data_IF_189849005168
#
_entry.id   IF_189849005168
#
_cell.length_a   1.000
_cell.length_b   1.000
_cell.length_c   1.000
_cell.angle_alpha   90.00
_cell.angle_beta   90.00
_cell.angle_gamma   90.00
#
_symmetry.space_group_name_H-M   'P 1'
#
loop_
_entity.id
_entity.type
_entity.pdbx_description
1 polymer ?
#
# COMPACT_ATOMS: atom_id res chain seq x y z
N UNK A 1 21.64 -11.07 32.25
CA UNK A 1 21.08 -10.15 31.23
C UNK A 1 20.23 -11.56 30.88
N UNK A 2 19.36 -12.13 30.93
CA UNK A 2 18.48 -13.00 30.21
C UNK A 2 19.06 -13.14 29.21
N UNK A 3 19.22 -14.38 28.05
CA UNK A 3 19.82 -14.73 26.58
C UNK A 3 18.74 -14.01 26.04
N UNK A 4 17.00 -14.33 26.28
CA UNK A 4 15.95 -14.41 25.60
C UNK A 4 15.94 -12.69 25.05
N UNK A 5 16.43 -11.70 25.87
CA UNK A 5 16.51 -9.95 26.31
C UNK A 5 17.28 -9.45 24.92
N UNK A 6 18.96 -10.32 24.81
CA UNK A 6 19.69 -10.40 23.58
C UNK A 6 19.15 -11.08 22.10
N UNK A 7 18.29 -11.73 21.60
CA UNK A 7 17.62 -12.32 20.87
C UNK A 7 16.63 -11.16 20.15
N UNK A 8 15.66 -10.94 21.13
CA UNK A 8 14.66 -9.56 20.65
C UNK A 8 15.25 -8.47 20.42
N UNK A 9 15.94 -8.09 21.07
CA UNK A 9 17.12 -6.46 20.23
C UNK A 9 17.58 -6.81 19.27
N UNK A 10 18.56 -8.07 18.78
CA UNK A 10 18.58 -7.89 17.07
C UNK A 10 17.35 -8.33 16.36
N UNK A 11 16.71 -8.75 16.88
CA UNK A 11 15.87 -8.95 15.86
C UNK A 11 14.98 -7.72 15.58
N UNK A 12 14.24 -6.92 16.63
CA UNK A 12 14.10 -5.54 16.74
C UNK A 12 14.99 -4.93 15.82
N UNK A 13 16.28 -5.00 15.76
CA UNK A 13 17.56 -4.31 14.78
C UNK A 13 17.37 -4.41 13.45
N UNK A 14 17.22 -5.84 13.15
CA UNK A 14 17.24 -6.58 12.01
C UNK A 14 15.70 -5.92 11.32
N UNK A 15 14.52 -6.04 12.01
CA UNK A 15 13.54 -5.42 11.62
C UNK A 15 13.72 -4.01 11.11
N UNK A 16 14.23 -3.41 12.17
CA UNK A 16 14.01 -1.99 11.97
C UNK A 16 15.18 -1.53 10.80
N UNK A 17 16.34 -2.36 10.43
CA UNK A 17 16.86 -2.58 9.05
C UNK A 17 16.28 -2.59 8.31
N UNK A 18 15.54 -3.86 8.02
CA UNK A 18 14.66 -4.09 6.98
C UNK A 18 13.44 -3.34 6.30
N UNK A 19 12.96 -2.44 7.61
CA UNK A 19 11.94 -1.62 7.10
C UNK A 19 12.77 -0.03 6.91
N UNK A 20 14.02 0.66 7.70
CA UNK A 20 14.75 1.33 6.93
C UNK A 20 14.93 1.00 5.47
N UNK A 21 15.44 0.31 5.15
CA UNK A 21 15.77 -0.21 3.74
C UNK A 21 14.66 -0.23 2.56
N UNK A 22 13.42 -0.60 3.26
CA UNK A 22 11.93 -0.61 2.27
C UNK A 22 12.01 0.83 1.73
N UNK A 23 12.14 1.84 3.05
CA UNK A 23 11.90 3.17 3.13
C UNK A 23 13.14 4.17 2.29
N UNK A 24 14.13 3.67 2.46
CA UNK A 24 15.82 3.61 1.89
C UNK A 24 15.67 3.86 0.27
N UNK A 25 14.97 2.81 -0.18
CA UNK A 25 15.22 2.95 -1.07
C UNK A 25 14.78 4.16 -2.22
N UNK A 26 15.81 4.66 -2.75
CA UNK A 26 15.83 6.61 -3.27
C UNK A 26 14.89 7.00 -4.02
N UNK A 27 13.66 7.14 -4.11
CA UNK A 27 12.56 6.98 -4.69
C UNK A 27 13.02 8.16 -6.10
N UNK A 28 12.89 8.81 -7.14
CA UNK A 28 13.19 9.31 -8.18
C UNK A 28 12.40 10.79 -7.46
N UNK A 29 12.71 11.98 -7.59
CA UNK A 29 11.68 12.88 -7.28
C UNK A 29 10.25 13.26 -8.18
N UNK A 30 10.27 12.07 -9.60
CA UNK A 30 9.17 11.72 -10.30
C UNK A 30 7.89 10.50 -9.59
N UNK A 31 8.87 9.55 -8.70
CA UNK A 31 8.23 8.43 -8.08
C UNK A 31 7.59 8.75 -7.15
N UNK A 32 7.96 9.81 -5.91
CA UNK A 32 7.22 10.64 -4.98
C UNK A 32 6.03 11.36 -5.44
N UNK A 33 6.39 12.23 -6.51
CA UNK A 33 5.10 12.96 -7.33
C UNK A 33 4.48 11.90 -7.70
N UNK A 34 4.13 10.94 -8.75
CA UNK A 34 3.41 9.54 -8.98
C UNK A 34 3.06 9.10 -7.64
N UNK A 35 3.21 8.92 -6.75
CA UNK A 35 2.55 8.09 -5.56
C UNK A 35 2.04 9.15 -4.93
N UNK A 36 2.18 10.53 -5.20
CA UNK A 36 1.16 12.08 -4.54
C UNK A 36 0.02 11.73 -5.16
N UNK A 37 0.31 12.06 -6.33
CA UNK A 37 -0.66 11.73 -7.46
C UNK A 37 -1.64 10.68 -7.15
N UNK A 38 -1.30 9.25 -7.18
CA UNK A 38 -2.39 8.08 -6.82
C UNK A 38 -3.04 8.00 -5.65
N UNK A 39 -2.23 9.00 -4.91
CA UNK A 39 -3.22 8.65 -3.40
C UNK A 39 -4.73 10.50 -3.82
N UNK A 40 -4.38 10.80 -4.42
CA UNK A 40 -5.36 12.06 -4.32
C UNK A 40 -6.49 11.42 -5.69
N UNK A 41 -6.05 11.27 -6.96
CA UNK A 41 -6.49 10.70 -7.89
C UNK A 41 -7.32 9.41 -7.67
N UNK A 42 -6.40 8.55 -7.09
CA UNK A 42 -7.33 7.21 -6.65
C UNK A 42 -8.43 7.04 -5.39
N UNK A 43 -8.67 8.28 -5.28
CA UNK A 43 -9.92 8.37 -4.31
C UNK A 43 -11.50 8.31 -5.14
N UNK A 44 -12.46 7.50 -4.51
CA UNK A 44 -13.75 7.59 -5.03
C UNK A 44 -14.37 8.57 -5.31
N UNK A 45 -13.94 9.31 -4.38
CA UNK A 45 -14.77 10.95 -4.13
C UNK A 45 -14.57 11.88 -4.92
N UNK A 46 -12.81 11.70 -5.29
CA UNK A 46 -12.60 12.73 -6.41
C UNK A 46 -13.00 11.81 -7.53
N UNK A 47 -13.24 11.08 -7.95
CA UNK A 47 -14.17 10.43 -9.40
C UNK A 47 -15.50 10.88 -9.47
N UNK A 48 -15.99 10.91 -8.25
CA UNK A 48 -17.80 11.53 -8.21
C UNK A 48 -17.83 12.87 -8.25
N UNK A 49 -17.23 13.55 -7.97
CA UNK A 49 -16.32 15.27 -7.66
C UNK A 49 -16.26 15.84 -9.32
N UNK A 50 -15.34 15.01 -10.01
CA UNK A 50 -15.12 15.32 -11.34
C UNK A 50 -16.63 14.96 -12.36
N UNK A 51 -17.18 13.66 -12.27
CA UNK A 51 -18.55 13.80 -12.35
C UNK A 51 -19.41 14.60 -12.46
N UNK A 52 -19.23 14.82 -11.28
CA UNK A 52 -20.30 16.00 -10.60
C UNK A 52 -20.13 17.47 -11.41
N UNK A 53 -18.63 17.42 -11.41
CA UNK A 53 -18.52 18.89 -12.32
C UNK A 53 -18.82 18.92 -13.66
N UNK A 54 -18.60 17.67 -14.33
CA UNK A 54 -18.48 17.56 -15.98
C UNK A 54 -20.28 17.36 -16.23
N UNK A 55 -20.94 17.26 -15.51
CA UNK A 55 -22.31 17.08 -15.34
C UNK A 55 -23.34 18.75 -15.61
N UNK A 56 -22.76 19.12 -13.89
CA UNK A 56 -22.80 20.49 -14.13
C UNK A 56 -22.92 21.38 -14.99
N UNK A 57 -21.74 20.87 -15.81
CA UNK A 57 -20.79 22.26 -17.02
C UNK A 57 -21.54 21.59 -18.21
N UNK A 58 -21.86 20.46 -18.20
CA UNK A 58 -22.91 20.29 -19.54
C UNK A 58 -23.96 20.59 -19.64
N UNK A 59 -24.51 20.48 -18.32
CA UNK A 59 -26.25 20.99 -18.08
C UNK A 59 -25.96 22.03 -18.57
N UNK A 60 -25.09 23.75 -17.45
CA UNK A 60 -24.93 24.56 -17.94
C UNK A 60 -25.04 24.96 -19.32
N UNK A 61 -23.93 24.36 -20.13
CA UNK A 61 -23.80 24.60 -21.36
C UNK A 61 -24.85 24.31 -22.36
N UNK A 62 -26.06 23.28 -22.18
CA UNK A 62 -26.89 22.74 -23.05
C UNK A 62 -27.97 23.46 -22.72
N UNK A 63 -28.57 23.77 -20.97
CA UNK A 63 -29.74 24.30 -20.74
C UNK A 63 -29.54 25.94 -20.66
N UNK A 64 -28.30 26.29 -20.84
CA UNK A 64 -27.96 28.15 -20.34
C UNK A 64 -28.66 28.91 -20.99
N UNK A 65 -28.37 30.37 -21.05
CA UNK A 65 -28.94 30.77 -22.09
C UNK A 65 -27.49 31.54 -23.54
N UNK A 66 -28.52 31.15 -24.59
CA UNK A 66 -27.50 31.21 -25.65
C UNK A 66 -26.25 32.09 -25.93
N UNK A 67 -26.40 33.43 -25.09
CA UNK A 67 -25.38 34.57 -24.80
C UNK A 67 -24.58 34.00 -23.84
N UNK A 68 -24.73 33.38 -22.75
CA UNK A 68 -23.65 32.95 -21.59
C UNK A 68 -23.67 31.63 -21.89
N UNK A 69 -23.18 31.17 -23.34
CA UNK A 69 -22.82 29.50 -23.26
C UNK A 69 -21.34 29.78 -23.45
N UNK A 70 -20.74 29.03 -22.30
CA UNK A 70 -19.17 29.33 -22.82
C UNK A 70 -18.47 28.48 -24.18
N UNK A 71 -19.37 27.10 -24.25
CA UNK A 71 -18.91 26.12 -25.57
C UNK A 71 -19.89 26.04 -26.55
N UNK A 72 -20.15 27.02 -27.79
CA UNK A 72 -21.13 26.52 -28.53
C UNK A 72 -20.44 24.86 -29.73
N UNK A 73 -21.99 24.96 -30.07
CA UNK A 73 -21.39 23.32 -30.89
C UNK A 73 -20.51 24.25 -32.36
N UNK A 74 -19.28 23.80 -32.32
CA UNK A 74 -18.81 22.83 -32.45
C UNK A 74 -17.62 22.60 -30.86
N UNK A 75 -17.04 23.11 -30.23
CA UNK A 75 -16.28 22.68 -29.29
C UNK A 75 -16.47 22.33 -28.21
N UNK A 76 -17.56 21.92 -27.67
CA UNK A 76 -17.71 20.64 -26.33
C UNK A 76 -17.43 19.36 -27.19
N UNK A 77 -17.09 19.04 -28.52
CA UNK A 77 -16.48 17.62 -28.81
C UNK A 77 -14.96 17.85 -28.52
N UNK A 78 -14.24 18.91 -29.22
CA UNK A 78 -13.39 18.97 -29.22
C UNK A 78 -12.69 19.04 -27.23
N UNK A 79 -13.26 19.90 -26.24
CA UNK A 79 -13.13 19.63 -25.11
C UNK A 79 -13.18 17.90 -24.63
N UNK A 80 -14.28 17.43 -25.17
CA UNK A 80 -14.09 16.09 -24.65
C UNK A 80 -13.22 15.29 -24.90
N UNK A 81 -12.80 15.69 -26.36
CA UNK A 81 -11.72 14.49 -27.42
C UNK A 81 -10.13 15.14 -26.19
N UNK A 82 -10.10 16.25 -25.89
CA UNK A 82 -9.01 17.01 -24.98
C UNK A 82 -8.70 16.36 -23.82
N UNK A 83 -9.73 16.24 -23.05
CA UNK A 83 -10.07 15.35 -21.51
C UNK A 83 -9.74 14.35 -22.11
N UNK A 84 -10.59 13.43 -23.01
CA UNK A 84 -10.27 11.97 -22.99
C UNK A 84 -8.47 11.97 -23.19
N UNK A 85 -7.58 12.51 -23.86
CA UNK A 85 -6.30 12.52 -24.30
C UNK A 85 -5.51 12.94 -22.98
N UNK A 86 -5.68 14.04 -22.40
CA UNK A 86 -5.78 14.14 -20.85
C UNK A 86 -5.76 12.67 -19.75
N UNK A 87 -6.33 12.26 -20.00
CA UNK A 87 -6.69 10.89 -19.32
C UNK A 87 -5.97 9.45 -19.51
N UNK A 88 -5.95 9.25 -21.16
CA UNK A 88 -5.11 8.47 -21.57
C UNK A 88 -3.44 8.65 -20.97
N UNK A 89 -2.82 9.84 -21.26
CA UNK A 89 -1.68 10.44 -21.06
C UNK A 89 -1.31 9.80 -18.73
N UNK A 90 -2.50 10.07 -18.27
CA UNK A 90 -2.77 9.89 -17.11
C UNK A 90 -2.23 8.40 -16.07
N UNK A 91 -2.58 7.26 -17.11
CA UNK A 91 -2.55 5.67 -17.27
C UNK A 91 -1.22 5.27 -16.96
N UNK A 92 -0.55 5.52 -17.64
CA UNK A 92 1.07 5.49 -17.26
C UNK A 92 1.45 6.07 -16.21
N UNK A 93 0.93 6.93 -15.72
CA UNK A 93 1.54 7.79 -14.67
C UNK A 93 1.46 6.58 -13.32
N UNK A 94 -0.63 6.58 -13.25
CA UNK A 94 -0.77 5.97 -12.39
C UNK A 94 -0.33 4.41 -12.19
N UNK A 95 -0.43 3.66 -13.19
CA UNK A 95 0.47 2.15 -13.60
C UNK A 95 1.81 2.28 -12.28
N UNK A 96 2.87 3.35 -12.86
CA UNK A 96 3.60 3.78 -12.13
C UNK A 96 4.22 3.49 -10.56
N UNK A 97 2.95 4.69 -10.41
CA UNK A 97 2.53 4.18 -8.61
C UNK A 97 1.81 2.87 -8.28
N UNK A 98 1.26 2.42 -8.93
CA UNK A 98 1.09 1.09 -8.89
C UNK A 98 1.69 0.03 -8.70
N UNK A 99 2.74 0.24 -9.61
CA UNK A 99 3.80 -1.22 -9.37
C UNK A 99 4.50 -0.47 -7.93
N UNK A 100 4.92 0.56 -7.98
CA UNK A 100 5.50 1.04 -6.78
C UNK A 100 5.10 0.13 -5.18
N UNK A 101 3.59 0.41 -5.57
CA UNK A 101 3.01 0.39 -3.95
C UNK A 101 2.91 -1.39 -4.46
N UNK A 102 2.77 -2.26 -5.20
CA UNK A 102 2.73 -3.67 -5.21
C UNK A 102 4.11 -4.25 -4.52
N UNK A 103 5.28 -3.73 -5.45
CA UNK A 103 6.63 -4.07 -4.68
C UNK A 103 6.75 -3.85 -3.66
N UNK A 104 6.00 -2.72 -3.08
CA UNK A 104 6.28 -2.49 -1.34
C UNK A 104 4.90 -3.01 -0.77
N UNK A 105 4.36 -3.79 -0.85
CA UNK A 105 3.21 -4.72 -0.95
C UNK A 105 4.12 -6.31 -0.58
N UNK A 106 4.63 -6.55 -1.80
CA UNK A 106 5.12 -7.93 -1.90
C UNK A 106 6.42 -7.95 -0.55
N UNK A 107 7.49 -6.65 -1.14
CA UNK A 107 8.06 -7.05 0.00
C UNK A 107 7.91 -7.06 1.92
N UNK A 108 6.94 -6.01 2.06
CA UNK A 108 6.25 -6.53 3.45
C UNK A 108 5.67 -7.59 3.52
N UNK A 109 4.93 -8.60 2.61
CA UNK A 109 4.55 -9.90 2.64
C UNK A 109 5.57 -10.90 2.67
N UNK A 110 6.45 -10.75 1.95
CA UNK A 110 7.96 -11.47 2.71
C UNK A 110 8.60 -11.06 3.71
N UNK A 111 8.64 -10.10 4.49
CA UNK A 111 9.14 -10.03 6.10
C UNK A 111 8.15 -10.04 6.54
N UNK A 112 6.90 -10.33 6.57
CA UNK A 112 5.72 -11.35 7.26
C UNK A 112 5.92 -12.70 7.38
N UNK A 113 6.05 -13.32 6.08
CA UNK A 113 6.46 -14.38 5.87
C UNK A 113 7.42 -15.25 7.10
N UNK A 114 8.87 -14.57 6.88
CA UNK A 114 9.87 -14.47 7.98
C UNK A 114 9.65 -14.77 9.26
N UNK A 115 9.16 -13.18 9.55
CA UNK A 115 8.69 -13.26 10.70
C UNK A 115 7.80 -14.42 11.34
N UNK A 116 6.61 -14.74 10.18
CA UNK A 116 6.05 -15.79 10.93
C UNK A 116 6.48 -17.30 10.99
N UNK A 117 7.50 -17.77 10.02
CA UNK A 117 8.18 -18.74 10.23
C UNK A 117 8.77 -18.64 11.15
N UNK A 118 9.80 -17.90 12.09
CA UNK A 118 10.74 -17.93 12.67
C UNK A 118 9.64 -17.96 14.37
N UNK A 119 8.47 -16.99 14.23
CA UNK A 119 7.82 -17.60 15.30
C UNK A 119 7.32 -18.91 15.41
N UNK A 120 6.73 -19.35 14.23
CA UNK A 120 6.67 -20.87 14.62
C UNK A 120 7.74 -21.63 14.83
N UNK A 121 9.15 -21.15 14.58
CA UNK A 121 9.98 -22.17 15.07
C UNK A 121 10.57 -21.89 16.69
N UNK A 122 10.37 -20.71 17.16
CA UNK A 122 10.12 -20.37 18.47
C UNK A 122 9.24 -21.01 19.42
N UNK A 123 8.12 -21.41 18.86
CA UNK A 123 6.91 -21.97 19.14
C UNK A 123 7.12 -23.44 20.00
N UNK A 124 7.91 -24.06 18.29
CA UNK A 124 8.01 -25.46 18.49
C UNK A 124 9.34 -25.79 19.28
N UNK A 125 10.13 -24.78 19.48
CA UNK A 125 11.08 -24.92 20.83
C UNK A 125 10.67 -24.91 22.03
N UNK A 126 9.59 -23.99 22.20
CA UNK A 126 8.86 -24.06 23.53
C UNK A 126 8.20 -25.17 23.88
N UNK A 127 7.43 -25.71 23.00
CA UNK A 127 6.65 -27.00 23.23
C UNK A 127 7.59 -28.16 23.14
N UNK A 128 8.38 -28.09 22.81
CA UNK A 128 9.59 -29.20 22.66
C UNK A 128 10.47 -29.22 24.32
N UNK A 129 10.75 -28.08 24.57
CA UNK A 129 11.33 -27.56 26.05
C UNK A 129 10.41 -27.80 27.39
N UNK A 130 8.50 -27.74 27.23
CA UNK A 130 7.17 -28.53 27.59
C UNK A 130 7.53 -29.78 27.68
N UNK A 131 6.85 -30.30 26.74
CA UNK A 131 7.13 -31.84 26.65
C UNK A 131 8.30 -32.37 27.60
N UNK A 132 9.86 -32.33 27.15
CA UNK A 132 10.80 -32.50 28.26
C UNK A 132 10.68 -32.32 29.78
N UNK A 133 10.12 -30.86 29.77
CA UNK A 133 9.89 -30.66 31.43
C UNK A 133 8.47 -31.37 31.97
N UNK A 134 7.74 -31.66 31.33
CA UNK A 134 6.51 -32.62 31.41
C UNK A 134 7.26 -34.41 31.80
N UNK A 135 8.21 -34.36 30.90
CA UNK A 135 8.33 -36.44 31.01
C UNK A 135 9.56 -35.90 32.22
N UNK A 136 10.50 -35.05 32.64
CA UNK A 136 10.91 -35.10 33.88
C UNK A 136 10.22 -35.36 34.99
N UNK A 137 9.14 -34.51 35.46
CA UNK A 137 8.41 -34.36 36.06
C UNK A 137 7.42 -35.94 36.45
N UNK A 138 6.93 -36.16 35.35
CA UNK A 138 6.55 -37.64 35.39
C UNK A 138 7.36 -38.47 35.88
N UNK A 139 8.70 -38.72 35.24
CA UNK A 139 9.57 -39.40 35.96
C UNK A 139 9.56 -39.66 37.30
N UNK A 140 9.65 -38.22 38.03
CA UNK A 140 10.34 -38.19 39.43
C UNK A 140 8.74 -38.28 40.62
N UNK A 141 7.79 -38.33 39.72
CA UNK A 141 6.09 -39.02 40.42
C UNK A 141 6.54 -40.79 40.32
N UNK A 142 7.23 -40.95 39.77
CA UNK A 142 7.10 -42.63 39.28
C UNK A 142 8.01 -43.16 40.02
N UNK A 143 9.20 -42.56 40.67
CA UNK A 143 9.97 -43.07 41.54
C UNK A 143 10.10 -42.67 42.82
N UNK A 144 8.76 -42.40 42.95
CA UNK A 144 8.76 -42.18 44.84
C UNK A 144 7.33 -43.26 45.24
#
# INVERSE_FOLDING_TARGET
MSPLYQNRRRLSEELAKQIAELNSQKFSQLDRFALWINKQIGSFRFFLLLLAWTVLWLAWNSFGPDALRFDPFPAFVLWLFISNMIQLLFLPLLMVGQELESRRSDLRAEIDFEINRRAEEENREILKRLEEQQREIHQLLKNQ
#
